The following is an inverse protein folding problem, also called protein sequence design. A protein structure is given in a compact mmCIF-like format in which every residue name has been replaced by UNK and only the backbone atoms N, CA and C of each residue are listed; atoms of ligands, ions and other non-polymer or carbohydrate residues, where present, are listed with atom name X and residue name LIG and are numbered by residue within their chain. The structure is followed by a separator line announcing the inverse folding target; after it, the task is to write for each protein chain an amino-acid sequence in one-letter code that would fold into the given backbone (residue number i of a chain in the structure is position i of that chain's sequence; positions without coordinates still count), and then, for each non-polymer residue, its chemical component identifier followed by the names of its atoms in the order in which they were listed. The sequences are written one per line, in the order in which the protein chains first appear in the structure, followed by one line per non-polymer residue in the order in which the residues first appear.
data_IF_854526287853
#
_entry.id   IF_854526287853
#
_cell.length_a   1.000
_cell.length_b   1.000
_cell.length_c   1.000
_cell.angle_alpha   90.00
_cell.angle_beta   90.00
_cell.angle_gamma   90.00
#
_symmetry.space_group_name_H-M   'P 1'
#
loop_
_entity.id
_entity.type
_entity.pdbx_description
1 polymer ?
#
# COMPACT_ATOMS: atom_id res chain seq x y z
N UNK A 1 53.91 8.94 3.30
CA UNK A 1 54.48 7.39 3.17
C UNK A 1 54.07 6.59 4.60
N UNK A 2 52.88 5.85 3.54
CA UNK A 2 52.00 4.52 4.42
C UNK A 2 51.57 3.67 3.67
N UNK A 3 51.63 2.57 3.58
CA UNK A 3 51.41 1.60 2.26
C UNK A 3 50.14 1.11 2.46
N UNK A 4 49.93 0.89 1.16
CA UNK A 4 48.93 -0.31 0.83
C UNK A 4 48.87 -1.39 1.27
N UNK A 5 48.09 -2.15 1.23
CA UNK A 5 48.25 -3.85 0.76
C UNK A 5 46.68 -4.42 0.32
N UNK A 6 46.74 -4.55 -1.53
CA UNK A 6 46.02 -5.00 -1.93
C UNK A 6 45.81 -6.33 -1.00
N UNK A 7 44.83 -6.92 -1.32
CA UNK A 7 44.17 -8.28 -1.51
C UNK A 7 43.04 -8.99 -2.45
N UNK A 8 43.20 -9.28 -3.27
CA UNK A 8 42.60 -10.01 -4.27
C UNK A 8 41.52 -11.15 -3.77
N UNK A 9 40.36 -11.31 -4.16
CA UNK A 9 39.29 -12.22 -3.91
C UNK A 9 38.10 -12.54 -4.88
N UNK A 10 38.79 -13.15 -5.81
CA UNK A 10 37.77 -14.79 -6.47
C UNK A 10 36.43 -14.42 -6.71
N UNK A 11 36.46 -14.78 -8.35
CA UNK A 11 34.96 -15.47 -8.76
C UNK A 11 34.24 -16.46 -8.34
N UNK A 12 33.20 -16.70 -8.78
CA UNK A 12 32.24 -17.90 -9.32
C UNK A 12 30.85 -17.29 -9.39
N UNK A 13 29.89 -17.23 -10.20
CA UNK A 13 29.99 -18.39 -11.40
C UNK A 13 28.15 -18.62 -10.83
N UNK A 14 27.51 -18.57 -11.33
CA UNK A 14 26.13 -19.66 -11.37
C UNK A 14 25.39 -19.05 -12.35
N UNK A 15 25.46 -18.92 -13.62
CA UNK A 15 24.37 -18.63 -14.80
C UNK A 15 23.12 -19.75 -14.40
N UNK A 16 22.13 -19.48 -14.42
CA UNK A 16 21.17 -20.82 -14.19
C UNK A 16 19.64 -20.04 -15.53
N UNK A 17 20.16 -20.25 -16.25
CA UNK A 17 19.06 -20.75 -17.38
C UNK A 17 17.93 -21.31 -16.99
N UNK A 18 16.86 -21.12 -16.76
CA UNK A 18 15.04 -21.99 -16.67
C UNK A 18 14.72 -21.06 -17.82
N UNK A 19 14.45 -22.19 -19.29
CA UNK A 19 13.71 -21.86 -19.97
C UNK A 19 12.42 -22.71 -19.20
N UNK A 20 11.18 -21.89 -19.43
CA UNK A 20 9.79 -21.87 -18.94
C UNK A 20 8.77 -22.43 -19.96
N UNK A 21 8.49 -23.04 -20.15
CA UNK A 21 7.56 -23.97 -21.32
C UNK A 21 6.68 -22.65 -21.80
N UNK A 22 6.06 -22.09 -22.52
CA UNK A 22 5.08 -21.88 -22.89
C UNK A 22 3.57 -23.03 -23.66
N UNK A 23 2.69 -22.57 -22.55
CA UNK A 23 1.04 -23.12 -22.34
C UNK A 23 0.40 -22.34 -23.61
N UNK A 24 0.53 -23.00 -24.75
CA UNK A 24 -0.98 -22.24 -25.46
C UNK A 24 -1.79 -23.11 -25.17
N UNK A 25 -2.70 -22.24 -24.11
CA UNK A 25 -4.13 -22.56 -24.04
C UNK A 25 -5.48 -22.03 -25.24
N UNK A 26 -5.09 -22.68 -26.14
CA UNK A 26 -6.32 -22.14 -26.74
C UNK A 26 -7.65 -22.58 -26.05
N UNK A 27 -8.79 -21.94 -25.31
CA UNK A 27 -10.19 -22.79 -25.41
C UNK A 27 -11.07 -21.26 -25.93
N UNK A 28 -11.47 -21.57 -27.36
CA UNK A 28 -12.76 -20.53 -27.91
C UNK A 28 -13.67 -20.85 -26.84
N UNK A 29 -14.31 -20.37 -26.02
CA UNK A 29 -15.94 -20.50 -25.13
C UNK A 29 -16.45 -19.45 -25.90
N UNK A 30 -17.01 -19.37 -26.90
CA UNK A 30 -18.27 -19.06 -27.95
C UNK A 30 -19.17 -19.03 -26.62
N UNK A 31 -19.53 -18.28 -25.87
CA UNK A 31 -20.51 -17.79 -25.37
C UNK A 31 -21.60 -16.78 -26.22
N UNK A 32 -22.66 -17.03 -26.74
CA UNK A 32 -23.67 -17.18 -27.17
C UNK A 32 -24.58 -15.38 -26.80
N UNK A 33 -23.86 -14.47 -27.64
CA UNK A 33 -24.84 -13.46 -27.16
C UNK A 33 -26.23 -13.36 -27.40
N UNK A 34 -26.81 -13.83 -26.23
CA UNK A 34 -28.70 -13.76 -26.40
C UNK A 34 -28.74 -12.36 -26.38
N UNK A 35 -29.20 -11.56 -27.60
CA UNK A 35 -29.52 -9.91 -27.34
C UNK A 35 -30.79 -10.02 -27.48
N UNK A 36 -31.06 -10.14 -25.90
CA UNK A 36 -32.45 -9.60 -25.18
C UNK A 36 -32.29 -8.01 -25.36
N UNK A 37 -33.03 -7.57 -25.88
CA UNK A 37 -33.58 -5.71 -25.68
C UNK A 37 -33.77 -5.86 -24.53
N UNK A 38 -33.08 -5.08 -23.96
CA UNK A 38 -33.77 -4.52 -21.94
C UNK A 38 -34.05 -3.42 -22.85
N UNK A 39 -35.17 -2.86 -22.63
CA UNK A 39 -36.05 -1.73 -22.69
C UNK A 39 -35.56 -1.00 -21.36
N UNK A 40 -34.83 0.23 -21.55
CA UNK A 40 -34.83 1.41 -21.25
C UNK A 40 -35.79 1.64 -20.19
N UNK A 41 -35.93 1.07 -19.10
CA UNK A 41 -36.45 1.74 -17.86
C UNK A 41 -35.85 2.60 -17.06
N UNK A 42 -36.16 4.52 -17.63
CA UNK A 42 -35.39 5.15 -17.70
C UNK A 42 -35.85 6.13 -16.29
N UNK A 43 -36.70 4.97 -15.19
CA UNK A 43 -36.48 5.89 -13.62
C UNK A 43 -36.27 5.09 -12.83
N UNK A 44 -34.76 4.46 -12.24
CA UNK A 44 -34.11 4.25 -11.34
C UNK A 44 -33.67 5.65 -10.72
N UNK A 45 -34.04 5.92 -9.28
CA UNK A 45 -33.84 7.24 -8.82
C UNK A 45 -32.04 6.71 -8.48
N UNK A 46 -31.24 7.64 -9.14
CA UNK A 46 -30.03 7.43 -8.75
C UNK A 46 -29.31 8.37 -7.72
N UNK A 47 -29.86 7.70 -6.57
CA UNK A 47 -29.80 8.47 -5.20
C UNK A 47 -28.90 7.58 -4.31
N UNK A 48 -27.96 6.89 -4.81
CA UNK A 48 -26.68 6.70 -3.98
C UNK A 48 -25.34 7.54 -4.54
N UNK A 49 -25.31 8.66 -4.64
CA UNK A 49 -23.80 9.19 -4.48
C UNK A 49 -23.58 9.08 -3.25
N UNK A 50 -22.92 7.45 -2.98
CA UNK A 50 -22.48 7.53 -1.42
C UNK A 50 -20.95 8.51 -2.06
N UNK A 51 -21.24 9.95 -1.98
CA UNK A 51 -20.07 10.99 -1.97
C UNK A 51 -19.23 10.48 -0.41
N UNK A 52 -18.55 9.33 -0.55
CA UNK A 52 -17.57 9.00 0.80
C UNK A 52 -16.75 10.05 0.99
N UNK A 53 -17.09 10.99 2.12
CA UNK A 53 -16.64 12.47 2.07
C UNK A 53 -15.22 12.12 2.24
N UNK A 54 -14.18 13.11 1.71
CA UNK A 54 -12.82 13.16 1.77
C UNK A 54 -12.57 12.95 2.85
N UNK A 55 -11.61 11.69 3.33
CA UNK A 55 -11.74 12.02 4.57
C UNK A 55 -10.31 13.12 5.06
N UNK A 56 -10.43 13.72 6.22
CA UNK A 56 -9.74 14.67 6.77
C UNK A 56 -8.85 14.52 7.39
N UNK A 57 -7.82 14.49 6.85
CA UNK A 57 -6.12 14.50 6.66
C UNK A 57 -5.73 14.94 7.65
N UNK A 58 -6.45 16.26 8.36
CA UNK A 58 -5.76 17.37 9.12
C UNK A 58 -6.19 17.29 10.27
N UNK A 59 -7.53 16.54 10.69
CA UNK A 59 -7.49 15.72 11.99
C UNK A 59 -6.84 14.50 12.44
N UNK A 60 -6.70 13.46 11.62
CA UNK A 60 -5.69 12.55 11.15
C UNK A 60 -4.85 12.53 11.69
N UNK A 61 -3.65 14.00 11.27
CA UNK A 61 -2.72 14.04 11.52
C UNK A 61 -2.55 14.79 12.93
N UNK A 62 -3.37 15.23 13.60
CA UNK A 62 -3.53 15.82 15.30
C UNK A 62 -3.22 14.87 15.92
N UNK A 63 -3.91 13.37 15.68
CA UNK A 63 -4.19 12.74 16.36
C UNK A 63 -2.53 11.22 16.37
N UNK A 64 -2.22 11.29 15.25
CA UNK A 64 -0.81 10.59 14.70
C UNK A 64 0.38 11.46 15.74
N UNK A 65 1.00 10.17 16.51
CA UNK A 65 2.17 10.68 17.42
C UNK A 65 3.23 11.64 16.50
N UNK A 66 3.48 10.34 15.86
CA UNK A 66 4.27 10.74 15.07
C UNK A 66 4.60 12.13 14.22
N UNK A 67 3.55 12.34 13.32
CA UNK A 67 3.42 13.11 12.28
C UNK A 67 2.19 14.85 12.81
N UNK A 68 1.95 14.60 14.29
CA UNK A 68 1.06 15.98 15.13
C UNK A 68 1.79 16.99 15.23
N UNK A 69 3.05 16.55 15.04
CA UNK A 69 3.89 17.94 15.96
C UNK A 69 4.49 18.69 14.10
N UNK A 70 4.99 17.03 13.92
CA UNK A 70 4.94 18.34 12.51
C UNK A 70 3.99 19.18 11.16
N UNK A 71 2.75 18.24 11.75
CA UNK A 71 1.60 18.83 11.35
C UNK A 71 1.28 19.89 11.47
N UNK A 72 1.73 20.37 13.38
CA UNK A 72 1.61 21.30 13.83
C UNK A 72 2.60 22.67 13.63
N UNK A 73 3.73 22.53 13.08
CA UNK A 73 5.10 22.90 12.70
C UNK A 73 4.23 23.66 11.26
N UNK A 74 3.72 22.61 10.46
CA UNK A 74 3.59 22.92 9.00
C UNK A 74 2.08 23.76 8.61
N UNK A 75 1.37 23.85 10.08
CA UNK A 75 -0.22 24.77 9.56
C UNK A 75 0.68 26.25 10.43
N UNK A 76 1.14 26.09 11.41
CA UNK A 76 1.38 27.64 12.46
C UNK A 76 2.48 28.08 11.36
N UNK A 77 1.78 29.69 11.07
CA UNK A 77 3.08 30.27 10.49
C UNK A 77 3.90 31.21 11.58
N UNK A 78 3.92 30.68 12.58
CA UNK A 78 4.62 31.11 13.53
C UNK A 78 6.18 30.02 13.76
N UNK A 79 5.89 28.94 13.30
CA UNK A 79 6.85 27.86 13.52
C UNK A 79 7.40 27.33 12.49
N UNK A 80 8.98 27.71 12.14
CA UNK A 80 9.70 26.84 11.32
C UNK A 80 9.34 25.08 10.60
N UNK A 81 9.10 25.14 9.75
CA UNK A 81 9.19 24.33 8.75
C UNK A 81 9.85 22.61 9.04
N UNK A 82 9.87 21.56 9.19
CA UNK A 82 10.82 20.67 9.67
C UNK A 82 11.96 20.57 7.55
N UNK A 83 12.82 20.28 7.50
CA UNK A 83 13.12 20.37 6.46
C UNK A 83 12.51 18.55 5.93
N UNK A 84 12.49 18.91 4.95
CA UNK A 84 12.27 17.55 3.87
C UNK A 84 10.63 17.22 3.83
N UNK A 85 9.97 18.09 4.67
CA UNK A 85 8.43 18.79 4.65
C UNK A 85 7.68 19.18 3.95
N UNK A 86 6.41 18.28 3.08
CA UNK A 86 5.83 19.63 2.46
C UNK A 86 4.08 19.10 2.83
N UNK A 87 3.41 20.24 2.36
CA UNK A 87 1.96 20.22 3.15
C UNK A 87 1.10 21.06 1.05
N UNK A 88 0.43 19.79 0.80
CA UNK A 88 -0.51 19.94 -0.26
C UNK A 88 -1.62 19.29 -0.15
N UNK A 89 -3.00 19.98 -0.78
CA UNK A 89 -3.81 19.52 -0.60
C UNK A 89 -4.60 19.05 0.88
N UNK A 90 -4.05 19.50 1.79
CA UNK A 90 -4.51 19.13 3.43
C UNK A 90 -3.51 17.43 3.74
N UNK A 91 -2.89 17.31 2.81
CA UNK A 91 -1.70 16.21 3.08
C UNK A 91 -0.49 16.54 3.34
N UNK A 92 0.00 15.86 4.07
CA UNK A 92 2.16 15.88 4.54
C UNK A 92 2.82 15.17 3.40
N UNK A 93 4.06 15.72 3.59
CA UNK A 93 4.88 14.94 2.31
C UNK A 93 5.76 15.02 2.80
N UNK A 94 6.76 13.55 2.69
CA UNK A 94 8.24 14.15 3.49
C UNK A 94 9.24 13.62 2.58
N UNK A 95 9.92 14.18 1.60
CA UNK A 95 11.12 14.23 0.83
C UNK A 95 10.20 13.80 -0.48
N UNK A 96 9.04 14.07 -0.51
CA UNK A 96 7.87 13.81 -2.23
C UNK A 96 7.31 12.71 -1.75
N UNK A 97 7.68 12.01 -0.61
CA UNK A 97 6.66 10.78 -0.44
C UNK A 97 5.53 11.07 0.61
N UNK A 98 4.37 10.50 0.24
CA UNK A 98 2.71 10.08 1.33
C UNK A 98 3.38 10.33 2.58
N UNK A 99 3.14 11.02 3.67
CA UNK A 99 3.10 10.26 5.02
C UNK A 99 1.31 10.03 5.38
N UNK A 100 1.39 8.97 5.82
CA UNK A 100 0.21 8.33 6.20
C UNK A 100 0.21 8.39 7.27
N UNK A 101 -0.86 9.15 8.05
CA UNK A 101 -1.10 8.89 9.38
C UNK A 101 -1.96 7.79 10.51
N UNK A 102 -1.44 7.11 11.52
CA UNK A 102 -1.81 6.58 12.12
C UNK A 102 -3.70 6.17 11.84
N UNK A 103 -4.54 6.59 12.19
CA UNK A 103 -5.90 6.66 11.86
C UNK A 103 -6.30 5.84 10.72
N UNK A 104 -5.42 6.22 9.39
CA UNK A 104 -5.49 5.89 8.25
C UNK A 104 -4.67 4.55 7.69
N UNK A 105 -3.95 4.35 8.35
CA UNK A 105 -3.36 3.49 7.52
C UNK A 105 -3.56 1.87 7.29
N UNK A 106 -4.74 1.54 8.07
CA UNK A 106 -5.61 0.25 7.96
C UNK A 106 -6.35 0.45 6.55
N UNK A 107 -7.28 1.55 6.51
CA UNK A 107 -8.01 1.69 5.15
C UNK A 107 -6.94 2.12 4.25
N UNK A 108 -5.87 2.57 3.90
CA UNK A 108 -4.83 2.90 3.02
C UNK A 108 -4.53 1.54 2.44
N UNK A 109 -4.12 0.84 3.44
CA UNK A 109 -3.74 -0.51 3.30
C UNK A 109 -4.34 -1.27 2.59
N UNK A 110 -5.76 -2.08 2.87
CA UNK A 110 -7.15 -2.26 2.15
C UNK A 110 -6.79 -1.79 1.04
N UNK A 111 -7.20 -0.14 0.85
CA UNK A 111 -7.47 0.06 -0.70
C UNK A 111 -6.51 -0.22 -1.72
N UNK A 112 -5.04 0.10 -0.95
CA UNK A 112 -3.94 -0.37 -1.84
C UNK A 112 -4.06 -1.94 -2.24
N UNK A 113 -4.39 -3.09 -1.21
CA UNK A 113 -4.58 -4.20 -1.81
C UNK A 113 -5.69 -4.56 -2.64
N UNK A 114 -6.41 -3.75 -2.64
CA UNK A 114 -7.55 -4.16 -3.26
C UNK A 114 -7.49 -3.63 -5.38
N UNK A 115 -6.74 -2.38 -4.97
CA UNK A 115 -6.03 -1.81 -6.18
C UNK A 115 -4.82 -2.92 -7.08
N UNK A 116 -4.46 -3.52 -6.11
CA UNK A 116 -3.24 -4.52 -6.50
C UNK A 116 -3.72 -5.88 -7.01
N UNK A 117 -5.37 -6.29 -7.00
CA UNK A 117 -5.84 -7.45 -7.14
C UNK A 117 -5.59 -8.44 -6.36
N UNK A 118 -5.71 -7.69 -4.95
CA UNK A 118 -5.79 -8.80 -3.75
C UNK A 118 -4.23 -9.60 -3.85
N UNK A 119 -3.20 -8.68 -3.70
CA UNK A 119 -1.84 -9.73 -3.46
C UNK A 119 -1.47 -9.95 -2.14
N UNK A 120 -0.55 -11.11 -1.43
CA UNK A 120 -0.59 -11.47 -0.67
C UNK A 120 0.20 -10.44 0.04
N UNK A 121 0.50 -10.16 1.24
CA UNK A 121 0.88 -9.05 2.08
C UNK A 121 2.59 -8.71 1.74
N UNK A 122 3.39 -9.94 1.92
CA UNK A 122 4.45 -9.50 1.74
C UNK A 122 4.61 -9.14 0.08
N UNK A 123 3.93 -8.92 -0.53
CA UNK A 123 4.35 -8.46 -2.08
C UNK A 123 3.58 -6.83 -2.10
N UNK A 124 2.57 -6.87 -1.26
CA UNK A 124 1.92 -5.44 -0.88
C UNK A 124 2.75 -4.84 -0.48
N UNK A 125 3.74 -5.26 0.96
CA UNK A 125 4.55 -4.95 1.74
C UNK A 125 5.70 -4.18 0.98
N UNK A 126 6.34 -5.15 -0.01
CA UNK A 126 7.63 -4.69 -0.65
C UNK A 126 7.23 -3.65 -1.62
N UNK A 127 6.15 -3.70 -2.17
CA UNK A 127 5.59 -2.54 -3.44
C UNK A 127 5.11 -1.02 -2.10
N UNK A 128 4.89 -1.13 -0.95
CA UNK A 128 4.10 -0.38 -0.05
C UNK A 128 5.19 0.60 0.07
N UNK A 129 6.24 -0.09 1.16
CA UNK A 129 7.31 0.74 1.88
C UNK A 129 8.25 1.58 1.63
N UNK A 130 8.27 2.05 -0.22
CA UNK A 130 9.09 2.89 -0.73
C UNK A 130 7.75 3.96 -1.49
N UNK A 131 6.71 4.13 -1.08
CA UNK A 131 5.89 4.84 -2.01
C UNK A 131 5.32 5.60 -0.91
N UNK A 132 5.20 4.89 0.77
CA UNK A 132 4.86 5.73 1.51
C UNK A 132 5.96 5.94 2.88
N UNK A 133 4.91 7.38 3.56
CA UNK A 133 5.70 7.33 4.55
C UNK A 133 5.23 6.81 5.52
N UNK A 134 5.37 5.70 6.56
CA UNK A 134 3.90 4.83 7.22
C UNK A 134 4.43 5.71 8.98
N UNK A 135 3.14 5.87 9.70
CA UNK A 135 3.62 6.57 11.28
C UNK A 135 3.94 5.36 12.01
N UNK A 136 3.55 4.21 11.90
CA UNK A 136 3.75 2.97 12.62
C UNK A 136 4.32 1.67 11.80
N UNK A 137 5.51 1.21 11.43
CA UNK A 137 5.32 0.37 10.61
C UNK A 137 5.44 -0.53 11.76
N UNK A 138 5.52 -0.63 12.34
CA UNK A 138 5.90 -2.36 13.27
C UNK A 138 4.19 -2.62 13.66
N UNK A 139 4.09 -1.82 13.49
CA UNK A 139 2.02 -1.96 14.00
C UNK A 139 1.29 -2.39 12.57
N UNK A 140 1.81 -1.66 11.43
CA UNK A 140 1.71 -2.12 10.10
C UNK A 140 2.15 -3.49 9.91
N UNK A 141 3.28 -3.97 10.52
CA UNK A 141 3.51 -5.52 9.87
C UNK A 141 3.13 -6.48 10.96
N UNK A 142 2.50 -5.91 12.28
CA UNK A 142 2.22 -7.22 13.22
C UNK A 142 0.85 -7.52 12.71
N UNK A 143 -0.22 -6.36 11.97
CA UNK A 143 -1.65 -6.40 11.81
C UNK A 143 -1.66 -8.24 11.06
N UNK A 144 -0.89 -8.34 10.41
CA UNK A 144 -0.96 -9.76 10.00
C UNK A 144 -0.21 -11.23 10.42
N UNK A 145 0.23 -11.27 11.03
CA UNK A 145 0.93 -12.18 11.93
C UNK A 145 -0.54 -12.63 13.33
N UNK A 146 -1.34 -11.94 13.41
CA UNK A 146 -2.87 -12.61 14.10
C UNK A 146 -4.04 -13.44 13.25
N UNK A 147 -3.60 -12.66 11.80
CA UNK A 147 -4.81 -13.63 10.86
C UNK A 147 -3.91 -15.17 10.05
N UNK A 148 -3.10 -14.65 10.21
CA UNK A 148 -2.18 -16.38 9.40
C UNK A 148 -2.52 -17.66 10.61
N UNK A 149 -2.21 -17.37 11.94
CA UNK A 149 -2.64 -18.61 12.99
C UNK A 149 -4.00 -18.89 13.07
N UNK A 150 -4.70 -19.54 12.18
CA UNK A 150 -5.92 -20.38 11.99
C UNK A 150 -5.59 -21.44 13.30
N UNK A 151 -6.09 -21.62 14.39
CA UNK A 151 -5.14 -22.48 15.47
C UNK A 151 -6.07 -23.42 14.97
N UNK A 152 -5.16 -24.65 14.70
CA UNK A 152 -5.12 -25.94 14.45
C UNK A 152 -5.28 -26.34 15.85
N UNK A 153 -6.66 -26.55 16.04
CA UNK A 153 -7.50 -27.53 17.24
C UNK A 153 -7.00 -28.62 17.38
N UNK A 154 -6.07 -29.55 17.93
CA UNK A 154 -5.75 -30.42 17.55
C UNK A 154 -7.00 -31.24 18.24
N UNK A 155 -7.53 -32.44 17.28
CA UNK A 155 -7.92 -33.19 17.33
C UNK A 155 -8.22 -33.62 18.62
N UNK A 156 -8.79 -33.80 19.92
CA UNK A 156 -8.58 -34.63 21.00
C UNK A 156 -9.00 -36.04 20.82
N UNK A 157 -8.31 -37.32 21.58
CA UNK A 157 -8.47 -38.33 21.25
C UNK A 157 -9.90 -38.91 21.52
#
# INVERSE_FOLDING_TARGET
MGMDPSLQGVNNGEESDQEGEAMEGEEDSDSSVSSEECTLSENAPSEFSHAIDEPDWGEAYKLCPRFGEVWNHVTNPRLTWPPGYQREGGRLFCDGVLCIPTPYEKMWLLDQHSFLGHVGMERLWAYLKFRFQWADMDRVRKVHVVQGTSKVIPNSP
#
